data_IF_428865486243
#
_entry.id   IF_428865486243
#
_cell.length_a   1.000
_cell.length_b   1.000
_cell.length_c   1.000
_cell.angle_alpha   90.00
_cell.angle_beta   90.00
_cell.angle_gamma   90.00
#
_symmetry.space_group_name_H-M   'P 1'
#
loop_
_entity.id
_entity.type
_entity.pdbx_description
1 polymer ?
#
# COMPACT_ATOMS: atom_id res chain seq x y z
N UNK A 1 -8.98 -14.79 -22.86
CA UNK A 1 -7.70 -14.64 -22.19
C UNK A 1 -6.96 -14.01 -21.39
N UNK A 2 -8.02 -12.42 -21.00
CA UNK A 2 -7.34 -11.40 -20.23
C UNK A 2 -7.39 -11.58 -18.87
N UNK A 3 -8.87 -12.62 -17.39
CA UNK A 3 -8.92 -12.83 -16.95
C UNK A 3 -7.85 -13.33 -16.12
N UNK A 4 -6.93 -14.55 -16.98
CA UNK A 4 -5.65 -15.14 -16.04
C UNK A 4 -4.87 -14.18 -15.36
N UNK A 5 -4.34 -13.28 -16.49
CA UNK A 5 -3.47 -12.25 -16.41
C UNK A 5 -3.88 -11.40 -15.23
N UNK A 6 -4.94 -10.68 -15.25
CA UNK A 6 -5.47 -10.01 -13.57
C UNK A 6 -5.77 -10.24 -12.43
N UNK A 7 -5.85 -11.91 -12.33
CA UNK A 7 -5.68 -12.39 -11.31
C UNK A 7 -4.22 -12.53 -10.75
N UNK A 8 -3.64 -12.85 -11.84
CA UNK A 8 -2.26 -13.22 -11.32
C UNK A 8 -1.36 -11.97 -10.51
N UNK A 9 -1.78 -11.05 -11.71
CA UNK A 9 -1.03 -9.47 -11.18
C UNK A 9 -1.80 -8.69 -10.23
N UNK A 10 -3.03 -9.16 -9.84
CA UNK A 10 -3.34 -8.84 -9.00
C UNK A 10 -3.04 -9.68 -7.43
N UNK A 11 -3.04 -11.11 -7.17
CA UNK A 11 -1.95 -11.89 -6.34
C UNK A 11 -0.74 -11.38 -6.25
N UNK A 12 0.13 -10.54 -7.25
CA UNK A 12 1.50 -9.97 -7.19
C UNK A 12 1.05 -9.27 -6.27
N UNK A 13 0.53 -8.06 -6.67
CA UNK A 13 0.64 -6.48 -6.03
C UNK A 13 0.42 -6.94 -4.73
N UNK A 14 -1.13 -8.15 -4.39
CA UNK A 14 -1.55 -8.31 -2.88
C UNK A 14 0.37 -8.56 -2.33
N UNK A 15 0.53 -9.30 -2.89
CA UNK A 15 1.76 -9.61 -1.74
C UNK A 15 2.89 -8.72 -2.03
N UNK A 16 3.05 -8.30 -2.75
CA UNK A 16 3.84 -6.92 -3.18
C UNK A 16 3.60 -5.83 -1.65
N UNK A 17 2.15 -5.65 -1.17
CA UNK A 17 1.92 -4.87 -0.29
C UNK A 17 1.96 -5.62 1.00
N UNK A 18 1.10 -6.74 1.24
CA UNK A 18 1.43 -7.34 2.28
C UNK A 18 2.48 -7.18 2.92
N UNK A 19 3.75 -7.80 1.77
CA UNK A 19 5.58 -7.40 2.25
C UNK A 19 5.85 -5.72 2.77
N UNK A 20 5.51 -5.00 1.91
CA UNK A 20 5.42 -3.78 2.30
C UNK A 20 5.09 -3.22 3.57
N UNK A 21 4.13 -3.47 4.24
CA UNK A 21 3.56 -3.45 5.63
C UNK A 21 4.04 -4.21 6.96
N UNK A 22 4.88 -5.13 6.19
CA UNK A 22 4.88 -6.54 7.37
C UNK A 22 4.24 -7.18 7.87
N UNK A 23 2.99 -7.31 6.75
CA UNK A 23 1.71 -8.16 7.51
C UNK A 23 2.18 -9.90 7.27
N UNK A 24 2.06 -10.58 8.74
CA UNK A 24 2.02 -11.85 8.85
C UNK A 24 1.21 -13.08 8.30
N UNK A 25 -0.01 -12.23 8.49
CA UNK A 25 -1.34 -13.31 7.39
C UNK A 25 -1.97 -12.14 6.49
N UNK A 26 -2.52 -12.65 5.57
CA UNK A 26 -3.58 -12.22 5.02
C UNK A 26 -4.61 -12.87 4.52
N UNK A 27 -5.35 -12.48 4.68
CA UNK A 27 -7.10 -13.11 4.15
C UNK A 27 -7.21 -12.64 2.43
N UNK A 28 -7.01 -13.34 2.04
CA UNK A 28 -8.18 -13.05 0.17
C UNK A 28 -8.98 -12.89 0.32
N UNK A 29 -10.23 -12.14 0.85
CA UNK A 29 -11.76 -11.92 0.60
C UNK A 29 -11.95 -10.74 -0.52
N UNK A 30 -11.96 -11.37 -1.71
CA UNK A 30 -12.13 -10.57 -3.04
C UNK A 30 -13.51 -10.01 -3.04
N UNK A 31 -13.81 -8.90 -2.80
CA UNK A 31 -15.14 -8.50 -3.05
C UNK A 31 -15.16 -7.54 -4.04
N UNK A 32 -15.54 -8.41 -5.48
CA UNK A 32 -16.86 -7.74 -6.34
C UNK A 32 -17.60 -6.79 -6.18
N UNK A 33 -17.30 -5.63 -5.70
CA UNK A 33 -18.64 -4.11 -5.27
C UNK A 33 -18.87 -3.68 -6.59
N UNK A 34 -17.62 -3.89 -7.78
CA UNK A 34 -17.81 -3.52 -9.54
C UNK A 34 -17.22 -4.29 -9.84
N UNK A 35 -17.77 -4.52 -10.80
CA UNK A 35 -17.51 -5.99 -12.01
C UNK A 35 -15.55 -5.59 -12.53
N UNK A 36 -14.96 -5.14 -11.92
CA UNK A 36 -13.51 -4.38 -12.04
C UNK A 36 -13.42 -4.48 -11.17
N UNK A 37 -13.23 -3.71 -9.88
CA UNK A 37 -12.77 -4.06 -8.66
C UNK A 37 -12.13 -5.08 -7.74
N UNK A 38 -11.09 -5.67 -7.23
CA UNK A 38 -10.54 -6.01 -6.09
C UNK A 38 -10.45 -5.98 -4.82
N UNK A 39 -11.24 -6.14 -3.71
CA UNK A 39 -11.15 -5.50 -2.63
C UNK A 39 -10.16 -6.85 -1.63
N UNK A 40 -9.22 -6.33 -0.83
CA UNK A 40 -8.51 -7.50 -0.22
C UNK A 40 -8.64 -6.08 1.79
N UNK A 41 -8.67 -7.23 2.44
CA UNK A 41 -8.25 -6.99 3.74
C UNK A 41 -7.45 -8.10 4.52
N UNK A 42 -6.28 -7.02 5.03
CA UNK A 42 -5.18 -7.65 5.37
C UNK A 42 -4.50 -7.37 6.65
N UNK A 43 -5.11 -7.63 8.12
CA UNK A 43 -5.00 -7.97 9.30
C UNK A 43 -3.65 -7.68 9.44
N UNK A 44 -3.18 -6.74 9.73
CA UNK A 44 -1.44 -7.03 10.14
C UNK A 44 -1.57 -6.89 11.74
N UNK A 45 -2.30 -6.56 12.62
CA UNK A 45 -2.41 -6.15 14.41
C UNK A 45 -3.90 -6.58 14.41
N UNK A 46 -4.23 -6.86 15.91
CA UNK A 46 -5.59 -7.32 16.41
C UNK A 46 -6.51 -6.19 15.64
N UNK A 47 -6.28 -4.46 15.81
CA UNK A 47 -7.41 -3.86 15.42
C UNK A 47 -6.76 -3.04 14.06
N UNK A 48 -5.93 -3.35 13.33
CA UNK A 48 -5.17 -2.66 12.37
C UNK A 48 -5.66 -3.73 11.01
N UNK A 49 -6.59 -2.95 10.53
CA UNK A 49 -6.66 -3.63 8.67
C UNK A 49 -6.38 -3.31 7.52
N UNK A 50 -5.64 -3.16 7.24
CA UNK A 50 -5.01 -3.01 5.48
C UNK A 50 -6.17 -3.23 4.52
N UNK A 51 -7.03 -2.24 3.94
CA UNK A 51 -7.85 -2.28 2.55
C UNK A 51 -6.93 -2.16 1.12
N UNK A 52 -7.34 -2.56 0.81
CA UNK A 52 -6.74 -2.10 -0.60
C UNK A 52 -7.87 -2.66 -2.04
N UNK A 53 -7.60 -1.48 -2.38
CA UNK A 53 -8.96 -1.34 -3.85
C UNK A 53 -7.83 -1.82 -5.20
N UNK A 54 -8.31 -2.55 -5.89
CA UNK A 54 -7.12 -3.02 -7.36
C UNK A 54 -8.60 -2.50 -8.59
N UNK A 55 -8.65 -1.64 -9.38
CA UNK A 55 -9.21 -1.68 -10.80
C UNK A 55 -8.14 -2.20 -11.92
N UNK A 56 -9.33 -2.85 -12.72
CA UNK A 56 -8.52 -3.25 -13.76
C UNK A 56 -8.54 -2.53 -15.10
N UNK A 57 -8.75 -0.94 -14.71
CA UNK A 57 -8.95 0.43 -15.77
C UNK A 57 -7.67 0.19 -15.74
N UNK A 58 -6.67 0.17 -16.54
CA UNK A 58 -5.39 0.82 -17.52
C UNK A 58 -5.04 2.56 -17.13
N UNK A 59 -5.93 2.68 -16.77
CA UNK A 59 -5.86 4.21 -16.20
C UNK A 59 -5.71 4.40 -14.92
N UNK A 60 -6.25 3.62 -13.97
CA UNK A 60 -6.61 3.79 -12.65
C UNK A 60 -6.53 2.56 -11.95
N UNK A 61 -5.50 2.15 -11.38
CA UNK A 61 -4.88 1.60 -10.30
C UNK A 61 -5.41 2.27 -9.09
N UNK A 62 -6.53 2.45 -8.78
CA UNK A 62 -6.95 2.98 -7.44
C UNK A 62 -6.20 2.75 -6.12
N UNK A 63 -5.29 2.59 -5.80
CA UNK A 63 -4.45 1.77 -4.31
C UNK A 63 -5.11 2.87 -3.59
N UNK A 64 -6.05 2.40 -2.51
CA UNK A 64 -6.44 2.60 -1.45
C UNK A 64 -5.54 2.45 -0.51
N UNK A 65 -5.07 2.58 0.22
CA UNK A 65 -4.60 1.87 1.24
C UNK A 65 -5.25 2.69 2.58
N UNK A 66 -6.24 1.70 3.40
CA UNK A 66 -6.59 2.05 4.36
C UNK A 66 -6.17 1.59 5.85
N UNK A 67 -5.68 2.45 6.54
CA UNK A 67 -5.53 1.46 8.20
C UNK A 67 -6.49 2.04 9.26
N UNK A 68 -7.21 0.97 9.39
CA UNK A 68 -8.39 1.44 10.29
C UNK A 68 -7.60 0.54 12.21
N UNK A 69 -7.91 1.86 12.82
CA UNK A 69 -7.75 1.01 14.50
C UNK A 69 -8.82 2.10 14.81
N UNK A 70 -9.58 1.10 16.24
CA UNK A 70 -10.26 1.92 17.27
C UNK A 70 -11.39 2.29 16.50
N UNK A 71 -11.92 2.67 15.11
CA UNK A 71 -12.62 3.91 14.70
C UNK A 71 -11.69 4.64 14.11
N UNK A 72 -10.80 5.17 14.20
CA UNK A 72 -9.84 6.03 13.09
C UNK A 72 -9.80 5.07 11.87
N UNK A 73 -9.49 6.23 10.92
CA UNK A 73 -8.99 5.83 9.58
C UNK A 73 -8.47 6.37 8.91
N UNK A 74 -6.99 5.97 8.70
CA UNK A 74 -6.25 6.23 7.58
C UNK A 74 -6.09 5.87 6.61
N UNK A 75 -6.68 6.47 5.27
CA UNK A 75 -6.18 6.51 3.98
C UNK A 75 -5.49 7.37 3.20
N UNK A 76 -4.59 6.11 2.35
CA UNK A 76 -4.30 7.35 1.14
C UNK A 76 -4.94 6.56 -0.44
N UNK A 77 -5.27 7.23 -1.26
CA UNK A 77 -6.10 7.10 -1.88
C UNK A 77 -4.43 7.84 -3.69
N UNK A 78 -4.26 7.00 -4.60
CA UNK A 78 -4.07 7.19 -5.89
C UNK A 78 -5.25 8.29 -6.73
N UNK A 79 -5.35 8.70 -7.15
CA UNK A 79 -6.23 9.84 -7.97
C UNK A 79 -5.84 9.45 -9.29
N UNK A 80 -6.90 9.01 -10.21
CA UNK A 80 -6.75 9.24 -11.60
C UNK A 80 -5.78 10.08 -12.14
N UNK A 81 -5.21 10.95 -11.40
CA UNK A 81 -4.18 11.56 -12.21
C UNK A 81 -2.65 11.12 -11.41
N UNK A 82 -2.61 10.30 -11.07
CA UNK A 82 -1.56 9.87 -10.41
C UNK A 82 -0.74 10.33 -9.23
N UNK A 83 -1.68 11.25 -8.67
CA UNK A 83 -1.35 12.04 -7.20
C UNK A 83 -2.38 11.50 -6.06
N UNK A 84 -1.33 10.93 -4.75
CA UNK A 84 -1.63 10.63 -3.30
C UNK A 84 -2.52 11.63 -2.51
N UNK A 85 -3.50 11.58 -2.87
CA UNK A 85 -4.58 12.12 -1.60
C UNK A 85 -4.77 11.08 -0.53
N UNK A 86 -4.37 11.98 0.84
CA UNK A 86 -4.61 11.53 1.91
C UNK A 86 -5.92 11.76 2.56
N UNK A 87 -6.77 10.85 2.92
CA UNK A 87 -7.36 11.70 4.49
C UNK A 87 -7.72 10.97 5.56
N UNK A 88 -7.41 11.61 6.83
CA UNK A 88 -7.39 11.16 8.15
C UNK A 88 -8.49 11.96 9.14
N UNK A 89 -8.53 11.22 10.14
CA UNK A 89 -9.32 11.25 11.49
C UNK A 89 -8.11 10.62 11.98
N UNK A 90 -7.43 12.49 12.80
CA UNK A 90 -6.50 12.40 13.76
C UNK A 90 -5.69 11.00 14.35
N UNK A 91 -5.07 10.52 14.03
CA UNK A 91 -4.72 9.17 14.43
C UNK A 91 -3.13 8.98 14.99
N UNK A 92 -2.91 8.13 16.23
CA UNK A 92 -1.68 7.61 16.87
C UNK A 92 -0.75 7.93 15.41
N UNK A 93 0.71 8.39 16.22
CA UNK A 93 1.77 8.32 15.17
C UNK A 93 2.94 7.30 15.12
N UNK A 94 2.26 5.92 15.67
CA UNK A 94 2.51 4.67 15.30
C UNK A 94 2.01 4.17 14.07
N UNK A 95 0.18 4.32 13.66
CA UNK A 95 0.10 4.38 12.34
C UNK A 95 0.20 4.96 11.23
N UNK A 96 0.80 6.12 11.51
CA UNK A 96 1.54 7.12 10.35
C UNK A 96 2.85 6.80 10.12
N UNK A 97 3.55 6.15 11.32
CA UNK A 97 5.06 5.81 11.06
C UNK A 97 5.11 4.56 10.42
N UNK A 98 3.85 4.07 10.47
CA UNK A 98 3.41 2.37 10.06
C UNK A 98 3.42 2.65 8.31
N UNK A 99 2.53 3.73 8.10
CA UNK A 99 1.83 4.12 6.48
C UNK A 99 3.11 4.75 6.29
N UNK A 100 4.15 5.54 6.58
CA UNK A 100 5.38 5.66 5.70
C UNK A 100 6.24 5.13 5.80
N UNK A 101 6.48 3.93 6.03
CA UNK A 101 7.31 2.62 6.42
C UNK A 101 6.55 2.25 4.70
N UNK A 102 5.57 1.84 4.92
CA UNK A 102 4.64 0.86 3.60
C UNK A 102 5.13 1.55 2.81
N UNK A 103 4.67 3.01 2.59
CA UNK A 103 4.32 3.77 0.88
C UNK A 103 5.97 3.90 0.58
N UNK A 104 7.30 4.01 1.80
CA UNK A 104 8.21 4.07 0.72
C UNK A 104 8.42 2.69 0.22
N UNK A 105 8.53 1.69 0.78
CA UNK A 105 8.47 0.29 -0.01
C UNK A 105 7.79 -0.05 -0.89
N UNK A 106 6.54 0.61 -1.28
CA UNK A 106 6.08 1.00 -2.01
C UNK A 106 6.49 1.48 -3.78
N UNK A 107 7.67 2.40 -2.96
CA UNK A 107 8.16 3.60 -3.97
C UNK A 107 7.51 4.83 -3.91
N UNK A 108 6.69 4.82 -2.96
CA UNK A 108 5.62 6.56 -2.97
C UNK A 108 6.37 7.60 -2.02
N UNK A 109 7.25 8.41 -2.75
CA UNK A 109 8.36 9.11 -2.47
C UNK A 109 7.89 10.66 -2.75
N UNK A 110 6.47 10.55 -3.24
CA UNK A 110 5.92 12.00 -3.61
C UNK A 110 5.95 13.08 -2.47
N UNK A 111 6.98 14.24 -2.70
CA UNK A 111 7.13 15.11 -1.64
C UNK A 111 5.82 15.65 -1.22
N UNK A 112 4.39 15.92 -2.01
CA UNK A 112 3.37 16.04 -1.08
C UNK A 112 2.14 15.11 -0.43
N UNK A 113 2.99 13.91 -0.71
CA UNK A 113 2.50 12.65 0.11
C UNK A 113 2.97 12.16 1.68
N UNK A 114 4.63 12.33 1.35
CA UNK A 114 5.71 12.29 2.17
C UNK A 114 5.26 13.46 3.36
N UNK A 115 4.97 14.94 3.08
CA UNK A 115 4.97 16.05 3.75
C UNK A 115 3.76 15.46 5.01
N UNK A 116 2.74 14.67 3.98
CA UNK A 116 1.78 14.39 5.40
C UNK A 116 2.03 13.60 6.57
N UNK A 117 3.12 12.73 6.12
CA UNK A 117 3.64 11.62 7.19
C UNK A 117 4.92 12.10 7.77
N UNK A 118 5.20 11.38 8.94
CA UNK A 118 6.46 11.58 9.84
C UNK A 118 7.78 11.17 8.67
N UNK A 119 8.59 12.10 8.51
CA UNK A 119 9.84 11.42 7.74
C UNK A 119 10.87 10.27 8.45
N UNK A 120 11.26 9.52 7.00
CA UNK A 120 12.10 8.20 7.66
C UNK A 120 13.38 8.89 7.58
N UNK A 121 14.03 8.35 8.66
CA UNK A 121 15.25 8.94 8.45
C UNK A 121 16.15 7.77 7.24
N UNK A 122 17.63 8.23 7.17
CA UNK A 122 18.11 7.67 6.09
C UNK A 122 18.41 6.41 6.35
N UNK A 123 18.80 5.92 7.85
CA UNK A 123 18.95 4.54 8.18
C UNK A 123 18.12 3.40 8.48
N UNK A 124 16.48 4.39 8.37
CA UNK A 124 14.99 3.45 8.19
C UNK A 124 14.87 3.24 6.77
N UNK A 125 15.15 4.06 5.84
CA UNK A 125 15.11 3.55 4.65
C UNK A 125 16.28 2.77 3.79
N UNK A 126 17.09 3.00 4.65
CA UNK A 126 17.99 1.38 3.91
C UNK A 126 18.05 0.17 4.84
N UNK A 127 17.34 0.07 6.37
CA UNK A 127 17.00 -0.56 6.70
C UNK A 127 15.60 -1.58 5.39
N UNK A 128 14.46 -0.87 5.54
CA UNK A 128 13.57 -0.96 5.22
C UNK A 128 14.05 -1.81 3.36
N UNK A 129 15.13 -1.30 2.56
CA UNK A 129 15.56 -1.65 1.17
C UNK A 129 15.78 -2.97 1.50
N UNK A 130 16.65 -3.63 2.60
CA UNK A 130 17.65 -4.61 2.78
C UNK A 130 16.72 -5.55 3.64
N UNK A 131 15.36 -4.98 4.01
CA UNK A 131 14.45 -6.07 4.50
C UNK A 131 13.08 -6.53 3.78
N UNK A 132 13.02 -6.05 2.23
CA UNK A 132 11.86 -6.08 0.98
C UNK A 132 12.90 -6.94 0.33
N UNK A 133 12.27 -8.06 -0.24
CA UNK A 133 12.33 -8.97 -1.14
C UNK A 133 12.80 -7.98 -2.73
N UNK A 134 14.22 -8.65 -3.22
CA UNK A 134 14.55 -7.71 -4.38
C UNK A 134 13.15 -8.08 -5.28
N UNK A 135 12.69 -9.14 -5.46
CA UNK A 135 11.47 -9.13 -6.17
C UNK A 135 10.55 -7.97 -6.58
N UNK A 136 10.37 -7.55 -5.09
CA UNK A 136 9.02 -6.36 -4.97
C UNK A 136 9.60 -4.87 -4.69
N UNK A 137 11.34 -4.99 -4.94
CA UNK A 137 11.46 -3.41 -5.24
C UNK A 137 10.95 -2.30 -6.04
N UNK A 138 10.38 -1.14 -5.69
CA UNK A 138 10.33 -0.09 -6.96
C UNK A 138 11.36 0.19 -7.79
N UNK A 139 10.94 0.14 -9.26
CA UNK A 139 11.94 0.24 -10.21
C UNK A 139 12.91 1.46 -9.85
N UNK A 140 13.07 2.25 -9.65
CA UNK A 140 13.22 3.25 -8.77
C UNK A 140 14.68 2.74 -8.30
N UNK A 141 14.43 2.14 -7.01
CA UNK A 141 15.29 1.31 -6.29
C UNK A 141 16.55 0.34 -7.36
N UNK A 142 15.81 -0.42 -8.03
CA UNK A 142 16.66 -0.99 -9.30
C UNK A 142 17.58 -0.34 -10.28
N UNK A 143 17.15 1.06 -10.22
CA UNK A 143 17.53 1.89 -11.33
C UNK A 143 18.83 2.84 -11.09
N UNK A 144 18.60 3.18 -9.17
CA UNK A 144 19.84 3.20 -7.96
C UNK A 144 21.16 2.81 -8.10
N UNK A 145 21.07 1.42 -8.71
CA UNK A 145 22.33 0.19 -8.42
C UNK A 145 23.08 0.52 -9.69
#
# INVERSE_FOLDING_TARGET
>A
MESKDLRERTEWEVRRVVTAFQAKNYVFSPHYYLESAVQFEVPLESEVTLYMKLSPDPVVTVVSVQLVCGGELLFMNRTEKGRWDKGCSRLNSIHQSRMARGFYCLGIEDEGTCEQLPPLSAHEKLELRLSLPREFWPQKWLDEE
#
